data_IF_653568198621
#
_entry.id   IF_653568198621
#
_cell.length_a   1.000
_cell.length_b   1.000
_cell.length_c   1.000
_cell.angle_alpha   90.00
_cell.angle_beta   90.00
_cell.angle_gamma   90.00
#
_symmetry.space_group_name_H-M   'P 1'
#
loop_
_entity.id
_entity.type
_entity.pdbx_description
1 polymer ?
#
# COMPACT_ATOMS: atom_id res chain seq x y z
N UNK A 1 30.09 -13.45 26.06
CA UNK A 1 31.20 -12.84 25.02
C UNK A 1 29.72 -13.01 23.71
N UNK A 2 29.44 -12.12 23.21
CA UNK A 2 28.96 -11.98 22.12
C UNK A 2 30.17 -13.05 21.08
N UNK A 3 29.67 -14.08 20.14
CA UNK A 3 29.85 -14.98 19.06
C UNK A 3 30.16 -13.85 18.28
N UNK A 4 31.05 -13.34 17.89
CA UNK A 4 31.94 -12.85 16.17
C UNK A 4 31.98 -13.44 15.15
N UNK A 5 31.88 -14.78 15.02
CA UNK A 5 31.67 -16.04 14.08
C UNK A 5 30.49 -15.28 13.17
N UNK A 6 30.81 -15.53 11.75
CA UNK A 6 29.66 -15.23 10.56
C UNK A 6 28.87 -16.44 11.11
N UNK A 7 27.36 -16.35 11.20
CA UNK A 7 26.25 -17.50 11.03
C UNK A 7 26.15 -17.87 9.85
N UNK A 8 26.04 -18.43 9.10
CA UNK A 8 25.28 -18.78 8.05
C UNK A 8 23.75 -18.89 8.00
N UNK A 9 22.89 -17.91 7.63
CA UNK A 9 21.58 -17.62 7.92
C UNK A 9 21.11 -18.39 6.61
N UNK A 10 19.80 -19.32 6.78
CA UNK A 10 19.24 -19.92 5.82
C UNK A 10 18.23 -18.74 5.50
N UNK A 11 17.12 -18.84 4.08
CA UNK A 11 16.00 -18.09 3.97
C UNK A 11 15.13 -18.87 5.22
N UNK A 12 15.12 -20.25 5.76
CA UNK A 12 14.52 -20.30 6.74
C UNK A 12 14.61 -19.15 7.73
N UNK A 13 15.70 -19.07 8.30
CA UNK A 13 15.55 -18.42 9.36
C UNK A 13 15.42 -16.95 9.35
N UNK A 14 15.56 -16.34 8.36
CA UNK A 14 14.65 -14.74 8.21
C UNK A 14 13.12 -15.03 8.01
N UNK A 15 12.66 -15.67 7.57
CA UNK A 15 11.19 -15.96 8.15
C UNK A 15 10.72 -16.63 9.33
N UNK A 16 11.47 -16.85 9.63
CA UNK A 16 11.62 -16.87 11.21
C UNK A 16 11.95 -15.89 12.31
N UNK A 17 12.80 -14.68 11.69
CA UNK A 17 12.96 -13.66 12.54
C UNK A 17 11.69 -12.77 12.31
N UNK A 18 11.42 -12.32 14.35
CA UNK A 18 10.35 -11.42 14.46
C UNK A 18 10.46 -10.03 13.95
N UNK A 19 9.80 -9.65 13.03
CA UNK A 19 10.17 -8.04 12.74
C UNK A 19 9.26 -7.59 13.57
N UNK A 20 10.23 -6.29 13.80
CA UNK A 20 9.69 -5.06 14.04
C UNK A 20 8.41 -4.17 13.08
N UNK A 21 7.53 -3.51 13.75
CA UNK A 21 6.68 -3.17 12.94
C UNK A 21 6.88 -1.95 12.01
N UNK A 22 8.16 -1.32 12.18
CA UNK A 22 8.46 -0.70 11.10
C UNK A 22 8.81 -1.31 9.82
N UNK A 23 9.13 -2.48 10.59
CA UNK A 23 10.26 -3.20 9.42
C UNK A 23 9.02 -3.70 8.06
N UNK A 24 7.95 -3.93 8.93
CA UNK A 24 6.65 -4.83 7.96
C UNK A 24 6.34 -3.61 7.54
N UNK A 25 5.92 -1.97 7.99
CA UNK A 25 5.77 -0.51 6.96
C UNK A 25 6.46 -0.54 6.22
N UNK A 26 7.74 -0.61 6.35
CA UNK A 26 8.81 -0.64 4.69
C UNK A 26 8.62 -1.84 3.95
N UNK A 27 8.33 -2.98 3.98
CA UNK A 27 7.92 -3.69 2.94
C UNK A 27 6.87 -4.00 2.49
N UNK A 28 5.90 -3.42 3.27
CA UNK A 28 4.42 -3.49 2.55
C UNK A 28 4.81 -1.89 2.04
N UNK A 29 5.25 -0.70 1.67
CA UNK A 29 5.48 0.33 1.20
C UNK A 29 6.18 0.06 -0.42
N UNK A 30 6.95 -1.13 -0.30
CA UNK A 30 7.66 -1.38 -1.14
C UNK A 30 6.95 -2.57 -1.73
N UNK A 31 6.49 -3.51 -1.65
CA UNK A 31 5.20 -3.96 -2.28
C UNK A 31 4.16 -3.66 -2.85
N UNK A 32 3.60 -2.23 -2.13
CA UNK A 32 2.27 -1.74 -2.82
C UNK A 32 2.78 -0.59 -4.06
N UNK A 33 4.16 -0.33 -4.11
CA UNK A 33 4.90 0.35 -5.08
C UNK A 33 4.84 -0.40 -6.34
N UNK A 34 5.28 -1.95 -6.14
CA UNK A 34 5.23 -2.51 -7.19
C UNK A 34 3.78 -3.05 -8.04
N UNK A 35 3.08 -3.08 -6.95
CA UNK A 35 2.16 -3.52 -7.07
C UNK A 35 1.27 -2.84 -8.06
N UNK A 36 1.31 -1.12 -7.75
CA UNK A 36 0.83 -0.23 -8.47
C UNK A 36 1.65 0.19 -9.56
N UNK A 37 2.82 0.03 -9.81
CA UNK A 37 3.52 -0.05 -11.06
C UNK A 37 2.93 -0.93 -11.99
N UNK A 38 2.74 -2.10 -11.56
CA UNK A 38 2.37 -3.55 -12.30
C UNK A 38 0.94 -2.82 -12.72
N UNK A 39 -0.02 -2.37 -11.45
CA UNK A 39 -1.43 -1.68 -12.32
C UNK A 39 -1.28 -0.37 -13.23
N UNK A 40 -0.34 0.58 -13.23
CA UNK A 40 -0.68 1.17 -14.09
C UNK A 40 -1.42 0.77 -15.46
N UNK A 41 -0.18 0.15 -16.14
CA UNK A 41 -0.81 0.28 -17.55
C UNK A 41 -2.17 -0.12 -18.22
N UNK A 42 -2.57 -1.04 -16.51
CA UNK A 42 -3.70 -1.78 -16.90
C UNK A 42 -5.36 -0.69 -16.46
N UNK A 43 -4.75 0.63 -15.66
CA UNK A 43 -5.36 1.97 -15.25
C UNK A 43 -5.62 2.40 -16.31
N UNK A 44 -4.32 2.82 -17.03
CA UNK A 44 -4.43 3.90 -18.18
C UNK A 44 -4.97 3.25 -19.32
N UNK A 45 -5.06 1.99 -19.64
CA UNK A 45 -6.07 1.36 -20.67
C UNK A 45 -7.24 1.42 -20.24
N UNK A 46 -8.10 1.32 -18.87
CA UNK A 46 -9.19 1.84 -18.44
C UNK A 46 -9.62 2.73 -18.56
N UNK A 47 -8.83 3.76 -18.23
CA UNK A 47 -8.55 5.16 -18.86
C UNK A 47 -9.25 5.84 -20.06
N UNK A 48 -8.44 5.10 -21.44
CA UNK A 48 -8.61 5.34 -22.45
C UNK A 48 -9.66 4.37 -22.84
N UNK A 49 -10.39 3.51 -22.44
CA UNK A 49 -11.44 2.39 -22.79
C UNK A 49 -12.60 3.85 -22.75
N UNK A 50 -12.31 4.28 -21.36
CA UNK A 50 -13.37 4.76 -20.80
C UNK A 50 -13.92 6.77 -21.41
N UNK A 51 -12.74 6.77 -22.41
CA UNK A 51 -12.73 8.07 -23.26
C UNK A 51 -13.11 7.77 -24.39
N UNK A 52 -12.78 6.44 -25.28
CA UNK A 52 -13.34 6.21 -26.33
C UNK A 52 -14.53 6.25 -27.18
N UNK A 53 -15.43 5.88 -26.46
CA UNK A 53 -16.93 6.26 -26.53
C UNK A 53 -17.87 6.41 -25.47
N UNK A 54 -18.86 6.97 -25.66
CA UNK A 54 -19.98 6.90 -24.72
C UNK A 54 -20.25 5.68 -24.20
N UNK A 55 -21.04 4.38 -25.46
CA UNK A 55 -21.19 3.23 -25.12
C UNK A 55 -19.93 2.15 -24.53
N UNK A 56 -18.66 2.53 -24.33
CA UNK A 56 -17.68 2.12 -23.84
C UNK A 56 -17.65 2.61 -21.94
N UNK A 57 -17.79 3.93 -21.83
CA UNK A 57 -17.82 4.34 -20.76
C UNK A 57 -18.67 3.80 -19.97
N UNK A 58 -20.17 3.43 -20.38
CA UNK A 58 -21.20 3.01 -19.53
C UNK A 58 -21.02 1.41 -19.80
N UNK A 59 -20.46 0.59 -20.44
CA UNK A 59 -20.16 -0.47 -20.35
C UNK A 59 -18.76 -0.57 -19.00
N UNK A 60 -18.17 0.31 -18.81
CA UNK A 60 -17.35 0.30 -18.14
C UNK A 60 -17.91 0.66 -16.47
N UNK A 61 -18.17 1.70 -16.79
CA UNK A 61 -19.31 2.06 -15.48
C UNK A 61 -20.36 1.19 -14.57
N UNK A 62 -20.96 0.34 -15.76
CA UNK A 62 -21.69 -0.92 -14.92
C UNK A 62 -20.60 -2.01 -14.37
N UNK A 63 -19.91 -2.49 -15.01
CA UNK A 63 -18.21 -3.33 -14.67
C UNK A 63 -17.80 -2.76 -13.16
N UNK A 64 -17.64 -1.55 -13.05
CA UNK A 64 -16.66 -0.71 -11.73
C UNK A 64 -18.22 -0.74 -10.76
N UNK A 65 -19.12 -0.33 -10.98
CA UNK A 65 -20.66 -0.41 -10.05
C UNK A 65 -20.79 -1.71 -9.55
N UNK A 66 -20.35 -2.82 -10.25
CA UNK A 66 -20.68 -4.57 -9.62
C UNK A 66 -19.63 -4.69 -8.41
N UNK A 67 -20.21 -5.81 -7.96
CA UNK A 67 -19.36 -5.87 -6.49
C UNK A 67 -18.08 -6.56 -6.27
N UNK A 68 -17.49 -7.22 -8.10
CA UNK A 68 -16.77 -7.26 -8.59
C UNK A 68 -15.42 -6.15 -8.68
N UNK A 69 -15.80 -5.70 -9.08
CA UNK A 69 -15.71 -3.81 -9.68
C UNK A 69 -15.29 -3.14 -8.67
N UNK A 70 -16.17 -3.00 -8.10
CA UNK A 70 -16.17 -2.49 -6.62
C UNK A 70 -14.80 -2.30 -5.54
N UNK A 71 -15.23 -4.26 -5.36
CA UNK A 71 -13.68 -4.75 -4.68
C UNK A 71 -12.43 -4.21 -5.52
N UNK A 72 -12.31 -4.55 -6.52
CA UNK A 72 -11.15 -4.35 -7.36
C UNK A 72 -10.75 -2.64 -7.33
N UNK A 73 -11.76 -1.91 -7.99
CA UNK A 73 -11.71 -0.46 -7.20
C UNK A 73 -10.92 -0.22 -5.28
N UNK A 74 -11.05 -1.03 -5.08
CA UNK A 74 -10.94 -0.98 -3.04
C UNK A 74 -9.68 -1.36 -2.91
N UNK A 75 -9.63 -2.53 -3.59
CA UNK A 75 -8.03 -3.10 -3.24
C UNK A 75 -6.88 -2.15 -4.34
N UNK A 76 -7.17 -2.01 -5.38
CA UNK A 76 -6.57 -0.76 -6.34
C UNK A 76 -6.34 0.58 -5.34
N UNK A 77 -7.21 1.05 -4.95
CA UNK A 77 -7.25 2.29 -3.78
C UNK A 77 -6.54 2.38 -2.69
N UNK A 78 -6.37 0.60 -1.73
CA UNK A 78 -5.92 0.42 -0.47
C UNK A 78 -4.23 0.23 -0.90
N UNK A 79 -3.68 -0.06 -1.85
CA UNK A 79 -2.55 -0.09 -2.41
C UNK A 79 -1.83 1.27 -2.71
N UNK A 80 -2.93 2.35 -3.49
CA UNK A 80 -2.24 3.62 -3.83
C UNK A 80 -2.47 4.46 -1.75
N UNK A 81 -3.26 4.36 -1.24
CA UNK A 81 -3.55 4.81 0.31
C UNK A 81 -2.26 4.53 0.72
N UNK A 82 -2.48 3.27 0.94
CA UNK A 82 -1.06 2.77 1.83
C UNK A 82 0.07 3.49 1.20
N UNK A 83 0.53 3.61 0.18
CA UNK A 83 2.04 3.56 -0.50
C UNK A 83 1.64 5.19 -0.32
N UNK A 84 1.35 5.72 -0.46
CA UNK A 84 1.20 7.43 -0.40
C UNK A 84 1.49 7.98 1.63
N UNK A 85 0.84 7.20 1.62
CA UNK A 85 0.21 7.37 3.36
C UNK A 85 1.81 7.33 4.37
N UNK A 86 2.15 5.97 3.84
CA UNK A 86 4.20 5.63 3.90
C UNK A 86 5.07 6.66 3.34
N UNK A 87 4.79 6.83 2.04
CA UNK A 87 5.23 7.66 1.11
C UNK A 87 5.40 9.12 1.89
N UNK A 88 4.73 10.05 2.63
CA UNK A 88 4.43 10.60 3.38
C UNK A 88 5.52 10.57 4.86
N UNK A 89 5.47 9.77 5.18
CA UNK A 89 6.05 9.23 6.16
C UNK A 89 7.45 9.04 6.30
N UNK A 90 7.57 8.96 4.81
CA UNK A 90 8.98 8.50 5.12
C UNK A 90 9.75 10.14 4.55
N UNK A 91 8.76 11.24 3.65
CA UNK A 91 9.59 12.34 3.35
C UNK A 91 9.89 13.12 4.50
N UNK A 92 8.85 12.88 5.37
CA UNK A 92 9.02 13.41 7.10
C UNK A 92 10.10 13.10 8.06
N UNK A 93 10.57 11.68 8.01
CA UNK A 93 11.78 11.14 8.32
C UNK A 93 12.73 11.43 7.76
N UNK A 94 12.80 11.73 6.31
CA UNK A 94 13.99 12.76 5.50
C UNK A 94 14.17 14.09 5.37
N UNK A 95 13.03 14.72 6.28
CA UNK A 95 13.22 15.92 6.90
C UNK A 95 13.49 16.08 8.15
N UNK A 96 13.89 15.23 8.93
CA UNK A 96 14.52 15.12 10.29
C UNK A 96 13.40 14.51 11.37
N UNK A 97 12.41 14.23 10.57
CA UNK A 97 11.04 14.35 11.71
C UNK A 97 10.94 12.62 12.36
N UNK A 98 11.07 12.60 13.44
CA UNK A 98 10.54 10.82 14.09
C UNK A 98 11.51 10.10 13.22
N UNK A 99 13.02 10.55 13.59
CA UNK A 99 14.05 9.42 13.53
C UNK A 99 14.52 8.53 14.13
N UNK A 100 14.30 9.09 15.75
CA UNK A 100 14.46 7.50 16.62
C UNK A 100 13.54 6.61 16.45
N UNK A 101 14.25 5.44 17.69
CA UNK A 101 13.16 4.38 17.73
C UNK A 101 12.18 4.00 17.98
N UNK A 102 11.68 5.02 18.83
CA UNK A 102 10.40 5.73 19.15
C UNK A 102 9.10 5.99 18.50
N UNK A 103 10.08 6.80 17.95
CA UNK A 103 9.11 7.92 16.96
C UNK A 103 8.91 7.45 15.82
N UNK A 104 9.88 6.67 15.32
CA UNK A 104 9.49 5.77 14.58
C UNK A 104 8.71 4.35 14.30
N UNK A 105 8.47 3.54 15.60
CA UNK A 105 7.69 2.67 16.10
C UNK A 105 6.13 3.53 16.24
N UNK A 106 6.12 4.62 16.46
CA UNK A 106 4.87 5.41 16.64
C UNK A 106 4.22 5.89 15.71
N UNK A 107 5.00 6.55 14.84
CA UNK A 107 5.10 7.06 13.35
C UNK A 107 4.54 5.93 12.54
N UNK A 108 5.24 4.47 12.88
CA UNK A 108 4.29 3.46 11.69
C UNK A 108 2.97 2.80 12.14
N UNK A 109 3.08 3.23 13.21
CA UNK A 109 1.36 2.98 13.94
C UNK A 109 0.66 3.56 13.64
N UNK A 110 0.89 5.21 14.04
CA UNK A 110 -0.42 6.34 13.24
C UNK A 110 -0.67 6.02 11.85
N UNK A 111 0.30 5.66 11.33
CA UNK A 111 0.72 5.88 9.51
C UNK A 111 -0.56 4.69 8.84
N UNK A 112 0.04 3.45 9.80
CA UNK A 112 -1.27 2.17 9.75
C UNK A 112 -2.49 2.78 9.73
N UNK A 113 -3.13 3.34 10.78
CA UNK A 113 -4.07 3.46 11.99
C UNK A 113 -4.82 4.50 10.53
N UNK A 114 -4.04 5.51 9.90
CA UNK A 114 -5.00 6.42 8.77
C UNK A 114 -5.29 5.77 7.64
N UNK A 115 -4.00 5.40 7.32
CA UNK A 115 -4.40 3.91 6.13
C UNK A 115 -5.77 3.37 6.29
N UNK A 116 -5.93 2.17 7.35
CA UNK A 116 -6.89 1.46 7.56
C UNK A 116 -8.51 2.66 7.52
N UNK A 117 -8.23 3.74 8.42
CA UNK A 117 -9.54 4.53 8.18
C UNK A 117 -9.51 4.88 6.65
N UNK A 118 -8.66 5.33 6.10
CA UNK A 118 -9.03 6.39 4.42
C UNK A 118 -9.49 4.79 4.02
N UNK A 119 -8.97 3.45 4.18
CA UNK A 119 -9.42 2.59 3.26
C UNK A 119 -10.92 2.46 3.39
N UNK A 120 -11.39 2.37 4.54
CA UNK A 120 -12.61 1.81 5.59
C UNK A 120 -13.69 2.88 4.64
N UNK A 121 -13.27 4.11 5.01
CA UNK A 121 -13.79 5.05 4.16
C UNK A 121 -14.26 4.96 2.91
N UNK A 122 -13.11 4.52 1.80
CA UNK A 122 -12.96 4.57 0.32
C UNK A 122 -14.50 3.10 0.40
N UNK A 123 -14.19 2.15 1.21
CA UNK A 123 -15.25 0.96 1.43
C UNK A 123 -16.71 1.18 1.12
N UNK A 124 -16.66 2.24 2.18
CA UNK A 124 -17.88 3.03 1.88
C UNK A 124 -18.46 4.24 1.44
N UNK A 125 -17.79 5.03 0.41
CA UNK A 125 -17.92 5.86 -0.67
C UNK A 125 -18.47 4.57 -1.70
N UNK A 126 -17.93 3.29 -1.70
CA UNK A 126 -17.91 2.78 -3.04
C UNK A 126 -19.36 2.11 -2.93
N UNK A 127 -19.77 1.46 -1.49
CA UNK A 127 -20.87 1.16 -1.61
C UNK A 127 -22.13 1.64 -1.08
N UNK A 128 -21.75 3.18 -0.54
CA UNK A 128 -22.58 4.18 -0.87
C UNK A 128 -23.67 4.48 -2.35
#
# INVERSE_FOLDING_TARGET
>A
MKDKRPRNISPGDIMAMQLPITAKASILHRISGVLLFLLMPVLLWLLDFSLSSEQNFLQLKSVLDGSVGKLATLFAMAFLIYHFCAGIRHLLMDLGYGEEKESGKQGAVAMMVVTAILVALTGVWLWL
#
